data_IF_888266301394
#
_entry.id   IF_888266301394
#
_cell.length_a   1.000
_cell.length_b   1.000
_cell.length_c   1.000
_cell.angle_alpha   90.00
_cell.angle_beta   90.00
_cell.angle_gamma   90.00
#
_symmetry.space_group_name_H-M   'P 1'
#
loop_
_entity.id
_entity.type
_entity.pdbx_description
1 polymer ?
#
# COMPACT_ATOMS: atom_id res chain seq x y z
N UNK A 1 -58.28 -56.93 64.99
CA UNK A 1 -56.94 -56.21 64.48
C UNK A 1 -57.16 -55.65 63.50
N UNK A 2 -57.01 -54.52 63.35
CA UNK A 2 -56.37 -53.67 62.02
C UNK A 2 -54.80 -53.93 62.13
N UNK A 3 -54.27 -54.02 60.93
CA UNK A 3 -52.91 -53.59 60.57
C UNK A 3 -52.74 -52.28 59.58
N UNK A 4 -52.58 -51.63 60.59
CA UNK A 4 -52.07 -49.95 60.08
C UNK A 4 -51.00 -49.78 59.14
N UNK A 5 -50.86 -50.15 58.10
CA UNK A 5 -49.03 -49.47 57.67
C UNK A 5 -48.98 -48.87 56.54
N UNK A 6 -48.77 -47.41 57.47
CA UNK A 6 -48.43 -46.03 56.65
C UNK A 6 -47.35 -46.64 55.48
N UNK A 7 -47.28 -45.59 54.44
CA UNK A 7 -45.75 -45.23 53.76
C UNK A 7 -45.31 -44.92 53.61
N UNK A 8 -43.66 -45.00 54.14
CA UNK A 8 -43.04 -43.82 54.38
C UNK A 8 -42.02 -43.22 52.98
N UNK A 9 -42.65 -41.76 53.00
CA UNK A 9 -41.97 -40.66 52.29
C UNK A 9 -40.51 -41.23 52.20
N UNK A 10 -40.05 -40.56 51.12
CA UNK A 10 -38.64 -40.82 50.54
C UNK A 10 -38.04 -39.56 50.44
N UNK A 11 -37.32 -38.56 51.35
CA UNK A 11 -37.46 -37.37 51.60
C UNK A 11 -36.17 -37.17 50.22
N UNK A 12 -36.64 -37.10 49.34
CA UNK A 12 -35.52 -36.88 48.49
C UNK A 12 -34.29 -35.40 48.66
N UNK A 13 -33.18 -35.67 49.03
CA UNK A 13 -32.58 -34.55 49.46
C UNK A 13 -31.78 -34.12 48.50
N UNK A 14 -32.53 -32.60 47.99
CA UNK A 14 -32.09 -31.79 46.92
C UNK A 14 -30.43 -31.29 46.90
N UNK A 15 -29.78 -31.64 45.59
CA UNK A 15 -29.03 -30.83 45.67
C UNK A 15 -28.65 -29.83 45.75
N UNK A 16 -29.18 -29.06 46.52
CA UNK A 16 -29.39 -27.21 46.65
C UNK A 16 -27.82 -26.69 46.46
N UNK A 17 -27.05 -27.46 47.57
CA UNK A 17 -26.05 -26.99 47.77
C UNK A 17 -24.90 -27.15 46.88
N UNK A 18 -24.67 -27.81 45.72
CA UNK A 18 -24.49 -28.05 44.70
C UNK A 18 -24.96 -26.93 43.44
N UNK A 19 -25.78 -27.07 43.28
CA UNK A 19 -26.56 -25.36 42.20
C UNK A 19 -26.07 -23.88 42.88
N UNK A 20 -26.00 -24.40 44.15
CA UNK A 20 -25.54 -22.82 45.15
C UNK A 20 -23.99 -22.26 44.47
N UNK A 21 -23.24 -23.18 44.93
CA UNK A 21 -21.89 -23.51 44.70
C UNK A 21 -21.57 -23.02 42.91
N UNK A 22 -22.20 -23.73 42.18
CA UNK A 22 -22.04 -23.73 40.83
C UNK A 22 -22.13 -22.13 40.40
N UNK A 23 -23.66 -21.54 40.99
CA UNK A 23 -23.67 -20.34 40.71
C UNK A 23 -22.65 -19.23 41.43
N UNK A 24 -21.82 -19.43 42.64
CA UNK A 24 -20.92 -18.54 43.27
C UNK A 24 -19.98 -18.91 41.52
N UNK A 25 -19.48 -19.76 41.39
CA UNK A 25 -18.44 -20.18 40.77
C UNK A 25 -18.88 -19.37 39.40
N UNK A 26 -20.06 -18.99 38.33
CA UNK A 26 -20.26 -18.65 37.63
C UNK A 26 -19.91 -17.28 37.90
N UNK A 27 -20.40 -16.71 39.17
CA UNK A 27 -20.68 -15.43 38.92
C UNK A 27 -19.01 -14.89 39.12
N UNK A 28 -18.23 -15.62 39.87
CA UNK A 28 -16.48 -15.38 39.80
C UNK A 28 -16.30 -15.49 38.30
N UNK A 29 -16.38 -15.87 37.52
CA UNK A 29 -15.60 -16.01 36.29
C UNK A 29 -15.93 -15.01 35.47
N UNK A 30 -17.41 -14.41 35.72
CA UNK A 30 -17.99 -13.37 35.06
C UNK A 30 -17.24 -12.12 35.83
N UNK A 31 -16.55 -11.87 37.12
CA UNK A 31 -16.27 -10.90 37.70
C UNK A 31 -14.60 -11.12 37.57
N UNK A 32 -13.80 -12.30 36.85
CA UNK A 32 -12.54 -12.11 36.64
C UNK A 32 -12.62 -12.10 34.73
N UNK A 33 -13.86 -12.42 34.48
CA UNK A 33 -14.01 -12.01 33.30
C UNK A 33 -13.98 -10.35 32.45
N UNK A 34 -14.80 -9.82 33.58
CA UNK A 34 -15.11 -8.34 33.55
C UNK A 34 -13.89 -8.01 33.60
N UNK A 35 -13.07 -8.04 34.72
CA UNK A 35 -11.88 -7.43 35.18
C UNK A 35 -10.60 -7.34 34.14
N UNK A 36 -10.49 -9.04 33.36
CA UNK A 36 -9.65 -9.47 32.60
C UNK A 36 -9.97 -8.71 30.96
N UNK A 37 -11.21 -8.85 31.07
CA UNK A 37 -11.73 -8.43 29.67
C UNK A 37 -11.83 -6.11 29.68
N UNK A 38 -11.40 -5.35 30.30
CA UNK A 38 -11.12 -4.09 30.62
C UNK A 38 -9.74 -3.80 30.16
N UNK A 39 -8.64 -4.82 31.23
CA UNK A 39 -6.76 -4.16 30.83
C UNK A 39 -6.74 -4.09 29.56
N UNK A 40 -7.23 -4.01 28.46
CA UNK A 40 -7.13 -3.90 27.23
C UNK A 40 -7.41 -2.81 26.25
N UNK A 41 -8.42 -2.44 26.95
CA UNK A 41 -8.95 -0.81 26.36
C UNK A 41 -8.41 -0.03 26.81
N UNK A 42 -8.15 0.75 25.43
CA UNK A 42 -7.09 1.86 25.75
C UNK A 42 -7.69 3.13 27.11
N UNK A 43 -6.66 3.61 27.47
CA UNK A 43 -8.02 4.88 28.42
C UNK A 43 -7.51 5.77 27.70
N UNK A 44 -8.22 6.50 27.73
CA UNK A 44 -8.57 7.98 26.12
C UNK A 44 -7.20 9.15 26.76
N UNK A 45 -6.91 8.84 28.63
CA UNK A 45 -5.69 9.60 28.90
C UNK A 45 -4.58 8.86 28.37
N UNK A 46 -4.23 7.70 28.32
CA UNK A 46 -3.39 6.92 27.72
C UNK A 46 -2.85 7.49 26.28
N UNK A 47 -4.04 7.44 25.62
CA UNK A 47 -4.06 8.02 23.88
C UNK A 47 -3.49 9.23 23.93
N UNK A 48 -3.65 10.47 24.87
CA UNK A 48 -2.99 11.62 24.50
C UNK A 48 -1.30 11.62 25.18
N UNK A 49 -0.95 10.54 25.76
CA UNK A 49 0.78 10.96 26.83
C UNK A 49 1.60 9.82 25.55
N UNK A 50 1.01 9.04 24.65
CA UNK A 50 1.84 8.05 23.77
C UNK A 50 1.35 8.02 22.58
N UNK A 51 0.47 8.65 21.78
CA UNK A 51 -0.13 9.00 20.20
C UNK A 51 0.00 10.81 20.39
N UNK A 52 0.34 10.53 19.01
CA UNK A 52 0.54 11.91 18.43
C UNK A 52 -1.10 12.35 17.51
N UNK A 53 -1.92 13.30 17.92
CA UNK A 53 -3.10 13.38 16.98
C UNK A 53 -2.65 13.64 15.53
N UNK A 54 -3.87 12.90 14.56
CA UNK A 54 -3.09 13.11 13.54
C UNK A 54 -3.24 14.49 13.10
N UNK A 55 -4.21 15.64 13.44
CA UNK A 55 -4.08 16.51 12.96
C UNK A 55 -2.79 18.02 13.32
N UNK A 56 -2.37 17.47 14.62
CA UNK A 56 -1.06 17.67 15.51
C UNK A 56 -0.15 17.47 14.74
N UNK A 57 0.53 16.36 13.87
CA UNK A 57 1.73 16.02 13.24
C UNK A 57 2.00 17.08 12.19
N UNK A 58 3.00 18.08 12.74
CA UNK A 58 4.04 18.68 12.07
C UNK A 58 4.66 18.29 10.88
N UNK A 59 5.38 18.71 9.98
CA UNK A 59 6.28 18.39 8.97
C UNK A 59 7.70 18.19 10.18
N UNK A 60 7.86 19.20 10.82
CA UNK A 60 8.79 18.79 11.86
C UNK A 60 8.98 17.41 12.51
N UNK A 61 8.14 16.75 12.74
CA UNK A 61 7.97 15.11 13.04
C UNK A 61 8.21 14.13 12.13
N UNK A 62 8.45 14.42 10.84
CA UNK A 62 9.13 13.52 9.89
C UNK A 62 10.65 13.17 10.23
N UNK A 63 10.70 12.14 10.06
CA UNK A 63 12.22 11.90 10.17
C UNK A 63 13.25 12.60 8.92
N UNK A 64 14.25 12.88 9.33
CA UNK A 64 15.53 13.86 8.24
C UNK A 64 15.06 13.51 6.85
N UNK A 65 15.54 12.13 6.93
CA UNK A 65 15.31 11.37 5.38
C UNK A 65 13.96 11.79 4.48
N UNK A 66 12.68 11.79 4.99
CA UNK A 66 11.85 12.11 4.52
C UNK A 66 11.63 13.88 4.52
N UNK A 67 11.99 14.30 5.04
CA UNK A 67 12.13 16.00 4.82
C UNK A 67 12.87 16.19 3.95
N UNK A 68 14.12 15.87 3.41
CA UNK A 68 14.82 15.88 2.44
C UNK A 68 13.98 15.70 1.31
N UNK A 69 12.39 14.66 0.98
CA UNK A 69 11.99 14.56 0.07
C UNK A 69 11.27 15.72 -0.71
N UNK A 70 10.80 16.29 0.19
CA UNK A 70 9.98 17.77 0.21
C UNK A 70 10.60 19.03 0.30
N UNK A 71 10.23 19.63 -0.96
CA UNK A 71 10.87 21.14 -0.95
C UNK A 71 9.80 22.22 -0.56
N UNK A 72 10.11 22.71 0.70
CA UNK A 72 9.79 23.52 1.35
C UNK A 72 8.36 24.84 0.35
N UNK A 73 7.29 24.88 0.91
CA UNK A 73 6.76 25.86 0.04
C UNK A 73 7.02 26.89 -0.30
N UNK A 74 8.00 27.81 0.73
CA UNK A 74 8.09 28.82 0.59
C UNK A 74 9.34 29.22 -0.52
N UNK A 75 10.10 28.06 -0.34
CA UNK A 75 11.18 27.85 -1.55
C UNK A 75 10.72 27.78 -3.09
N UNK A 76 9.88 26.78 -2.83
CA UNK A 76 9.46 26.88 -4.70
C UNK A 76 8.75 27.99 -4.55
N UNK A 77 7.82 28.78 -3.99
CA UNK A 77 6.84 30.32 -4.21
C UNK A 77 7.90 30.98 -4.87
N UNK A 78 9.54 31.16 -4.01
CA UNK A 78 10.59 32.25 -3.91
C UNK A 78 11.11 31.92 -5.93
N UNK A 79 10.83 30.49 -6.56
CA UNK A 79 11.20 30.13 -7.31
C UNK A 79 10.50 30.03 -8.27
N UNK A 80 9.19 29.96 -8.49
CA UNK A 80 8.36 30.39 -9.35
C UNK A 80 8.01 31.72 -9.65
N UNK A 81 8.21 32.74 -8.86
CA UNK A 81 8.31 34.25 -9.15
C UNK A 81 9.46 34.58 -9.47
N UNK A 82 10.87 34.32 -9.34
CA UNK A 82 11.63 34.72 -9.84
C UNK A 82 11.73 33.79 -11.44
N UNK A 83 11.13 33.10 -11.83
CA UNK A 83 11.38 32.62 -13.30
C UNK A 83 10.08 33.24 -13.90
N UNK A 84 8.81 33.51 -13.52
CA UNK A 84 8.09 34.37 -14.27
C UNK A 84 8.33 35.64 -14.11
N UNK A 85 9.05 36.02 -13.14
CA UNK A 85 10.15 37.52 -13.60
C UNK A 85 10.89 37.35 -15.09
N UNK A 86 12.17 36.67 -14.85
CA UNK A 86 12.71 36.19 -15.44
C UNK A 86 12.03 36.30 -17.20
N UNK A 87 10.68 35.09 -17.41
CA UNK A 87 10.12 35.14 -18.55
C UNK A 87 9.62 36.58 -18.90
N UNK A 88 8.90 37.41 -18.13
CA UNK A 88 8.79 38.68 -18.14
C UNK A 88 9.66 39.60 -19.07
N UNK A 89 10.80 39.24 -17.90
CA UNK A 89 12.14 40.33 -19.05
C UNK A 89 12.46 39.91 -20.19
N UNK A 90 12.31 38.52 -20.58
CA UNK A 90 13.14 37.87 -21.73
C UNK A 90 11.71 38.44 -22.71
N UNK A 91 10.61 38.07 -22.29
CA UNK A 91 9.37 38.81 -23.07
C UNK A 91 9.25 40.59 -23.92
N UNK A 92 9.59 41.48 -22.67
CA UNK A 92 9.69 42.39 -22.90
C UNK A 92 11.10 42.94 -23.64
N UNK A 93 12.14 42.10 -23.76
CA UNK A 93 13.29 42.46 -24.57
C UNK A 93 13.51 41.83 -25.52
N UNK A 94 12.40 40.50 -26.60
CA UNK A 94 12.05 40.62 -27.22
C UNK A 94 10.96 41.58 -28.17
N UNK A 95 10.24 42.50 -27.86
CA UNK A 95 9.30 43.88 -28.08
C UNK A 95 9.50 44.78 -28.44
N UNK A 96 11.18 45.12 -27.94
CA UNK A 96 12.24 46.41 -27.87
C UNK A 96 12.60 46.29 -29.46
N UNK A 97 12.65 45.41 -29.96
CA UNK A 97 13.69 45.17 -30.95
C UNK A 97 12.82 44.60 -32.87
N UNK A 98 12.03 46.10 -33.01
CA UNK A 98 11.99 45.90 -34.14
C UNK A 98 11.05 45.29 -34.99
N UNK A 99 10.09 45.65 -36.09
CA UNK A 99 9.36 44.76 -36.85
C UNK A 99 10.30 43.97 -37.88
N UNK A 100 9.74 43.17 -38.39
CA UNK A 100 9.69 42.58 -39.89
C UNK A 100 8.71 41.04 -39.96
N UNK A 101 8.03 41.62 -41.62
CA UNK A 101 7.39 41.43 -42.07
C UNK A 101 7.21 39.60 -41.94
N UNK A 102 5.99 39.34 -41.46
CA UNK A 102 5.45 37.57 -42.05
C UNK A 102 5.21 37.79 -43.56
N UNK A 103 5.44 37.14 -44.75
CA UNK A 103 5.23 36.76 -45.59
C UNK A 103 4.16 36.19 -45.44
N UNK A 104 2.74 36.37 -45.68
CA UNK A 104 1.75 34.89 -45.94
C UNK A 104 1.65 34.08 -47.05
N UNK A 105 2.54 33.13 -46.92
CA UNK A 105 2.80 32.16 -47.93
C UNK A 105 1.32 31.11 -47.89
N UNK A 106 0.33 31.64 -48.33
CA UNK A 106 -1.11 30.71 -48.65
C UNK A 106 -0.59 29.81 -49.67
N UNK A 107 -0.36 28.37 -50.15
CA UNK A 107 -0.08 27.42 -51.01
C UNK A 107 -0.41 25.79 -50.24
N UNK A 108 -0.90 24.98 -50.42
CA UNK A 108 -2.25 24.75 -51.18
C UNK A 108 -2.18 23.17 -51.10
N UNK A 109 -4.00 22.96 -51.07
CA UNK A 109 -4.82 21.80 -50.65
C UNK A 109 -4.16 20.68 -52.14
N UNK A 110 -3.89 19.42 -51.24
CA UNK A 110 -3.38 18.57 -52.35
C UNK A 110 -4.31 17.28 -51.63
N UNK A 111 -5.69 17.07 -52.06
CA UNK A 111 -6.38 15.59 -51.78
C UNK A 111 -6.14 14.54 -52.41
N UNK A 112 -6.40 13.51 -51.62
CA UNK A 112 -6.92 12.12 -51.90
C UNK A 112 -6.30 11.01 -52.13
N UNK A 113 -6.26 9.82 -51.97
CA UNK A 113 -7.47 9.10 -51.13
C UNK A 113 -7.13 8.06 -49.82
N UNK A 114 -8.77 7.95 -49.89
CA UNK A 114 -9.24 6.66 -49.39
C UNK A 114 -8.64 5.36 -48.67
N UNK A 115 -8.08 4.51 -47.74
CA UNK A 115 -8.54 3.08 -48.63
C UNK A 115 -9.27 2.34 -47.39
N UNK A 116 -10.51 1.25 -47.34
CA UNK A 116 -10.62 0.91 -46.31
C UNK A 116 -10.71 -0.70 -46.21
N UNK A 117 -10.06 -1.60 -45.31
CA UNK A 117 -10.11 -2.80 -45.24
C UNK A 117 -10.30 -3.18 -43.99
N UNK A 118 -11.04 -3.65 -43.30
CA UNK A 118 -11.76 -4.86 -42.98
C UNK A 118 -11.32 -5.22 -41.43
N UNK A 119 -11.88 -5.62 -40.42
CA UNK A 119 -12.35 -5.98 -39.30
C UNK A 119 -11.96 -7.66 -39.56
N UNK A 120 -10.72 -8.04 -38.78
CA UNK A 120 -10.67 -9.24 -38.52
C UNK A 120 -10.70 -9.18 -37.27
N UNK A 121 -11.54 -9.86 -36.30
CA UNK A 121 -11.19 -11.05 -35.18
C UNK A 121 -9.99 -11.99 -35.48
N UNK A 122 -8.79 -11.58 -34.72
CA UNK A 122 -7.47 -12.64 -34.23
C UNK A 122 -7.76 -12.37 -32.85
N UNK A 123 -8.31 -13.88 -31.79
CA UNK A 123 -7.90 -13.76 -30.70
C UNK A 123 -6.09 -14.51 -30.70
N UNK A 124 -5.52 -13.33 -30.37
CA UNK A 124 -3.89 -13.67 -30.10
C UNK A 124 -3.70 -13.98 -29.01
N UNK A 125 -4.02 -14.84 -28.25
CA UNK A 125 -3.38 -15.53 -27.10
C UNK A 125 -1.72 -15.44 -26.85
N UNK A 126 -1.46 -14.35 -25.91
CA UNK A 126 0.25 -14.62 -26.02
C UNK A 126 0.56 -14.99 -24.53
N UNK A 127 2.00 -15.89 -24.75
CA UNK A 127 1.68 -17.28 -24.36
C UNK A 127 2.10 -17.29 -22.85
N UNK A 128 1.82 -18.24 -21.97
CA UNK A 128 2.14 -19.25 -21.17
C UNK A 128 3.89 -19.33 -21.14
N UNK A 129 4.38 -18.68 -20.46
CA UNK A 129 5.06 -19.07 -19.94
C UNK A 129 5.61 -18.42 -18.26
N UNK A 130 5.11 -19.03 -17.08
CA UNK A 130 5.58 -18.87 -16.13
C UNK A 130 4.73 -18.51 -15.31
N UNK A 131 3.76 -19.88 -15.23
CA UNK A 131 2.97 -20.11 -13.81
C UNK A 131 4.00 -21.15 -13.11
N UNK A 132 4.45 -20.69 -11.90
CA UNK A 132 4.45 -21.93 -11.25
C UNK A 132 4.60 -21.51 -9.66
N UNK A 133 4.15 -21.19 -8.59
CA UNK A 133 4.00 -21.06 -7.32
C UNK A 133 4.19 -19.62 -7.07
N UNK A 134 3.20 -18.58 -6.72
CA UNK A 134 2.94 -17.37 -6.55
C UNK A 134 1.90 -17.79 -5.45
N UNK A 135 2.26 -18.43 -4.03
CA UNK A 135 0.93 -18.32 -3.04
C UNK A 135 0.48 -17.17 -2.84
N UNK A 136 -0.34 -16.28 -3.63
CA UNK A 136 -1.42 -15.01 -3.54
C UNK A 136 -2.20 -15.36 -2.55
N UNK A 137 -1.66 -15.00 -1.13
CA UNK A 137 -2.96 -15.36 0.12
C UNK A 137 -3.90 -14.22 -0.27
N UNK A 138 -5.11 -14.92 -0.08
CA UNK A 138 -6.57 -14.54 -0.62
C UNK A 138 -7.19 -13.38 0.41
N UNK A 139 -6.84 -11.97 0.02
CA UNK A 139 -7.93 -10.67 0.59
C UNK A 139 -8.69 -10.17 -0.51
N UNK A 140 -9.43 -10.46 -0.79
CA UNK A 140 -10.58 -10.44 -2.16
C UNK A 140 -11.05 -8.69 -2.08
N UNK A 141 -10.35 -8.49 -2.50
CA UNK A 141 -10.15 -6.93 -2.92
C UNK A 141 -10.66 -7.15 -4.49
N UNK A 142 -11.77 -6.89 -4.86
CA UNK A 142 -12.31 -6.33 -6.01
C UNK A 142 -11.82 -5.70 -6.86
N UNK A 143 -10.62 -6.17 -7.02
CA UNK A 143 -9.57 -5.51 -7.70
C UNK A 143 -10.43 -5.35 -9.38
N UNK A 144 -10.18 -3.85 -9.64
CA UNK A 144 -11.30 -3.16 -11.23
C UNK A 144 -10.15 -4.45 -12.42
N UNK A 145 -11.46 -5.25 -12.64
CA UNK A 145 -10.80 -5.64 -13.72
C UNK A 145 -10.96 -4.81 -15.17
N UNK A 146 -9.80 -3.60 -15.24
CA UNK A 146 -9.36 -2.85 -16.37
C UNK A 146 -8.11 -4.01 -16.98
N UNK A 147 -8.24 -3.78 -18.27
CA UNK A 147 -6.58 -4.06 -18.84
C UNK A 147 -5.89 -3.27 -18.55
N UNK A 148 -4.63 -3.93 -18.07
CA UNK A 148 -3.10 -3.26 -17.62
C UNK A 148 -2.38 -3.11 -18.05
N UNK A 149 -1.12 -2.71 -18.18
CA UNK A 149 0.45 -3.27 -18.81
C UNK A 149 1.10 -3.04 -17.12
N UNK A 150 2.11 -4.10 -17.41
CA UNK A 150 2.95 -4.30 -15.93
C UNK A 150 4.45 -4.17 -16.23
N UNK A 151 4.88 -3.57 -15.23
CA UNK A 151 6.41 -3.62 -15.14
C UNK A 151 6.65 -4.32 -13.76
N UNK A 152 7.68 -4.68 -13.87
CA UNK A 152 8.42 -5.64 -12.42
C UNK A 152 9.89 -4.97 -11.89
N UNK A 153 9.59 -4.51 -11.01
CA UNK A 153 11.34 -3.94 -10.45
C UNK A 153 11.55 -5.47 -9.57
N UNK A 154 12.78 -6.21 -9.97
CA UNK A 154 12.85 -7.35 -9.15
C UNK A 154 14.65 -7.53 -8.90
N UNK A 155 15.15 -6.22 -8.58
CA UNK A 155 16.54 -6.17 -8.23
C UNK A 155 16.83 -5.22 -7.13
N UNK A 156 16.33 -4.82 -6.16
CA UNK A 156 16.43 -4.69 -4.89
C UNK A 156 17.06 -5.39 -4.22
N UNK A 157 18.15 -4.55 -2.90
CA UNK A 157 18.63 -5.36 -2.11
C UNK A 157 17.78 -6.21 -0.85
N UNK A 158 19.18 -6.42 -0.36
CA UNK A 158 17.75 -7.58 0.67
C UNK A 158 17.51 -6.62 2.02
N UNK A 159 16.10 -6.37 2.31
CA UNK A 159 16.02 -5.24 3.38
C UNK A 159 15.73 -3.74 2.88
N UNK A 160 16.66 -3.42 1.61
CA UNK A 160 16.50 -2.04 1.23
C UNK A 160 15.46 -1.96 0.70
N UNK A 161 15.17 -0.16 0.50
CA UNK A 161 14.20 0.59 0.49
C UNK A 161 14.47 1.17 -1.17
N UNK A 162 16.08 0.90 -0.96
CA UNK A 162 16.57 1.50 -2.12
C UNK A 162 16.19 1.07 -3.41
N UNK A 163 16.06 1.71 -4.56
CA UNK A 163 15.64 1.07 -6.25
C UNK A 163 17.05 1.46 -6.93
N UNK A 164 17.51 -0.01 -7.58
CA UNK A 164 18.35 0.28 -7.94
C UNK A 164 18.55 1.08 -9.59
N UNK A 165 19.77 1.31 -10.23
CA UNK A 165 19.98 2.44 -11.27
C UNK A 165 18.83 1.35 -12.51
N UNK A 166 19.02 0.37 -12.01
CA UNK A 166 18.51 -0.31 -13.66
C UNK A 166 16.71 -0.29 -13.36
N UNK A 167 16.31 -0.84 -12.34
CA UNK A 167 15.14 -0.54 -11.84
C UNK A 167 14.11 1.05 -11.93
N UNK A 168 15.44 1.75 -12.50
CA UNK A 168 14.70 3.58 -12.15
C UNK A 168 14.89 3.94 -13.75
N UNK A 169 15.76 3.45 -14.30
CA UNK A 169 15.12 3.50 -15.87
C UNK A 169 14.60 2.89 -16.54
N UNK A 170 14.48 1.17 -16.41
CA UNK A 170 13.22 0.55 -17.33
C UNK A 170 11.99 0.89 -16.53
N UNK A 171 11.64 1.12 -15.23
CA UNK A 171 10.54 2.31 -14.88
C UNK A 171 10.28 3.02 -15.59
N UNK A 172 10.99 4.20 -15.40
CA UNK A 172 11.05 5.94 -16.40
C UNK A 172 10.66 5.18 -18.04
N UNK A 173 10.86 4.33 -18.41
CA UNK A 173 10.63 3.60 -19.91
C UNK A 173 9.35 3.25 -20.05
N UNK A 174 9.01 2.32 -18.93
CA UNK A 174 7.32 2.06 -18.53
C UNK A 174 6.60 3.18 -18.40
N UNK A 175 7.16 3.85 -18.17
CA UNK A 175 5.91 5.48 -17.79
C UNK A 175 5.65 6.16 -18.83
N UNK A 176 6.88 6.29 -19.52
CA UNK A 176 6.68 7.09 -21.06
C UNK A 176 5.78 6.61 -21.55
N UNK A 177 6.27 5.23 -22.22
CA UNK A 177 5.28 4.49 -23.15
C UNK A 177 3.58 4.20 -22.42
N UNK A 178 3.75 4.39 -21.48
CA UNK A 178 2.26 4.52 -20.67
C UNK A 178 1.52 5.61 -20.24
N UNK A 179 1.93 6.77 -20.62
CA UNK A 179 1.96 8.26 -19.80
C UNK A 179 0.30 8.73 -19.61
N UNK A 180 -0.34 8.35 -20.45
CA UNK A 180 -1.62 8.49 -20.47
C UNK A 180 -2.43 7.54 -19.85
N UNK A 181 -1.68 6.72 -19.19
CA UNK A 181 -2.70 5.85 -18.04
C UNK A 181 -3.88 6.68 -17.45
N UNK A 182 -4.67 6.24 -17.14
CA UNK A 182 -5.96 6.51 -16.01
C UNK A 182 -5.67 6.67 -14.58
N UNK A 183 -4.54 5.77 -14.42
CA UNK A 183 -4.03 5.35 -12.72
C UNK A 183 -2.61 3.89 -12.71
N UNK A 184 -1.91 4.48 -11.71
CA UNK A 184 -0.66 3.50 -11.78
C UNK A 184 -0.73 2.47 -10.49
N UNK A 185 -0.97 1.49 -10.21
CA UNK A 185 -1.06 0.64 -8.90
C UNK A 185 0.41 0.66 -9.04
N UNK A 186 0.74 0.54 -7.36
CA UNK A 186 1.67 0.19 -6.90
C UNK A 186 1.86 -0.82 -5.75
N UNK A 187 2.39 -1.97 -6.23
CA UNK A 187 2.80 -3.01 -5.49
C UNK A 187 3.91 -3.36 -4.68
N UNK A 188 4.33 -3.54 -3.58
CA UNK A 188 5.77 -4.45 -2.83
C UNK A 188 5.84 -5.60 -3.25
N UNK A 189 6.82 -5.99 -3.35
CA UNK A 189 7.44 -7.28 -3.33
C UNK A 189 8.58 -7.62 -2.31
N UNK A 190 8.69 -8.14 -1.74
CA UNK A 190 9.68 -9.09 -0.80
C UNK A 190 9.97 -10.46 -1.18
N UNK A 191 11.19 -10.91 -0.81
CA UNK A 191 11.80 -12.36 -0.42
C UNK A 191 11.56 -12.77 0.96
N UNK A 192 11.98 -14.21 0.98
CA UNK A 192 11.96 -15.01 2.17
C UNK A 192 13.50 -14.43 2.87
N UNK A 193 14.76 -14.39 2.07
CA UNK A 193 15.63 -13.88 2.30
C UNK A 193 16.12 -12.79 3.03
N UNK A 194 15.15 -11.95 3.11
CA UNK A 194 14.97 -10.65 3.54
C UNK A 194 14.67 -10.71 4.81
N UNK A 195 14.60 -11.75 5.37
CA UNK A 195 13.99 -12.19 6.96
C UNK A 195 14.46 -13.28 7.49
N UNK A 196 15.67 -13.82 7.16
CA UNK A 196 16.67 -15.08 7.44
C UNK A 196 16.71 -14.66 9.01
N UNK A 197 17.43 -13.85 9.55
CA UNK A 197 17.30 -13.40 11.01
C UNK A 197 16.12 -13.66 11.57
N UNK A 198 14.78 -13.64 11.10
CA UNK A 198 13.54 -14.06 11.49
C UNK A 198 13.46 -15.06 12.15
N UNK A 199 13.87 -16.03 10.76
CA UNK A 199 13.92 -17.79 11.41
C UNK A 199 14.84 -17.99 12.36
N UNK A 200 16.00 -17.42 12.79
CA UNK A 200 17.02 -17.15 13.89
C UNK A 200 16.17 -17.12 14.93
N UNK A 201 15.13 -16.09 14.98
CA UNK A 201 14.19 -15.57 16.10
C UNK A 201 13.59 -16.17 16.55
N UNK A 202 12.54 -17.15 15.27
CA UNK A 202 11.66 -18.32 15.29
C UNK A 202 12.14 -19.35 16.00
N UNK A 203 13.27 -20.53 15.91
CA UNK A 203 13.95 -20.89 16.19
C UNK A 203 14.32 -20.75 18.00
N UNK A 204 14.80 -19.34 18.49
CA UNK A 204 15.04 -19.16 19.88
C UNK A 204 13.95 -18.80 21.01
N UNK A 205 12.94 -18.17 19.95
CA UNK A 205 11.43 -17.50 20.73
C UNK A 205 10.66 -18.34 20.62
N UNK A 206 10.35 -19.03 19.65
CA UNK A 206 9.17 -19.77 19.32
C UNK A 206 8.18 -18.95 17.74
N UNK A 207 7.85 -20.45 17.12
CA UNK A 207 7.31 -19.97 15.67
C UNK A 207 5.77 -18.81 15.88
N UNK A 208 5.14 -19.42 17.05
CA UNK A 208 3.81 -18.56 17.44
C UNK A 208 4.33 -17.15 17.55
N UNK A 209 5.14 -16.61 18.23
CA UNK A 209 5.99 -15.46 18.97
C UNK A 209 6.53 -14.42 18.19
N UNK A 210 6.79 -15.37 17.24
CA UNK A 210 7.71 -14.09 16.19
C UNK A 210 6.99 -14.65 14.61
N UNK A 211 5.84 -15.08 14.35
CA UNK A 211 4.98 -14.91 13.17
C UNK A 211 4.36 -13.82 12.80
N UNK A 212 4.08 -13.18 13.94
CA UNK A 212 3.43 -11.70 13.79
C UNK A 212 4.82 -10.43 13.63
N UNK A 213 5.82 -10.93 14.15
CA UNK A 213 6.80 -9.95 13.79
C UNK A 213 7.16 -10.30 13.08
N UNK A 214 7.50 -11.49 12.07
CA UNK A 214 7.72 -11.37 10.13
C UNK A 214 6.94 -11.00 9.61
N UNK A 215 5.52 -11.08 9.81
CA UNK A 215 4.46 -10.71 8.71
C UNK A 215 4.45 -9.04 8.91
N UNK A 216 4.56 -8.45 10.28
CA UNK A 216 4.91 -7.12 10.39
C UNK A 216 6.15 -6.03 9.66
N UNK A 217 7.03 -6.84 10.06
CA UNK A 217 8.26 -6.59 9.38
C UNK A 217 8.24 -6.56 7.30
N UNK A 218 7.65 -7.80 6.96
CA UNK A 218 7.39 -8.07 5.39
C UNK A 218 6.62 -6.86 5.11
N UNK A 219 5.24 -6.74 6.05
CA UNK A 219 4.52 -5.57 5.49
C UNK A 219 4.92 -4.16 5.49
N UNK A 220 5.92 -4.06 6.46
CA UNK A 220 6.58 -2.50 6.98
C UNK A 220 7.65 -2.01 5.57
N UNK A 221 8.61 -3.17 5.11
CA UNK A 221 9.36 -3.67 3.90
C UNK A 221 8.76 -3.21 2.43
N UNK A 222 7.80 -4.04 2.43
CA UNK A 222 6.74 -4.22 1.32
C UNK A 222 6.03 -2.27 0.87
N UNK A 223 5.89 -1.52 2.76
CA UNK A 223 5.19 -0.88 2.48
C UNK A 223 5.71 0.58 2.08
N UNK A 224 7.50 0.90 2.61
CA UNK A 224 8.60 1.50 1.77
C UNK A 224 9.02 1.69 0.68
N UNK A 225 8.99 -0.02 0.13
CA UNK A 225 9.43 0.43 -0.95
C UNK A 225 7.99 0.60 -1.93
N UNK A 226 6.86 0.35 -1.78
CA UNK A 226 5.82 1.23 -2.41
C UNK A 226 5.65 2.46 -2.60
N UNK A 227 5.85 3.01 -1.28
CA UNK A 227 6.24 5.11 -1.49
C UNK A 227 7.27 5.38 -1.77
N UNK A 228 8.67 4.56 -1.96
CA UNK A 228 9.66 4.68 -2.71
C UNK A 228 9.40 5.01 -4.28
N UNK A 229 8.79 3.64 -4.87
CA UNK A 229 8.37 3.55 -5.71
C UNK A 229 7.26 4.64 -6.43
N UNK A 230 6.45 5.14 -5.69
CA UNK A 230 5.68 5.83 -5.75
C UNK A 230 5.86 7.30 -6.00
N UNK A 231 6.88 7.97 -5.03
CA UNK A 231 7.74 9.10 -5.56
C UNK A 231 8.51 9.04 -6.52
N UNK A 232 9.03 7.86 -7.09
CA UNK A 232 10.08 7.72 -8.21
C UNK A 232 8.29 8.27 -9.53
N UNK A 233 7.57 7.78 -9.51
CA UNK A 233 6.70 7.77 -10.56
C UNK A 233 6.51 9.04 -10.86
N UNK A 234 6.04 9.80 -9.20
CA UNK A 234 5.25 10.98 -9.13
C UNK A 234 6.63 12.35 -9.85
N UNK A 235 7.92 11.90 -9.33
CA UNK A 235 9.14 12.47 -10.21
C UNK A 235 8.63 12.33 -11.64
N UNK A 236 9.08 11.50 -12.27
CA UNK A 236 8.85 11.07 -13.34
C UNK A 236 7.67 11.90 -14.75
N UNK A 237 6.15 11.48 -14.11
CA UNK A 237 5.26 11.85 -14.30
C UNK A 237 4.35 13.09 -14.27
N UNK A 238 4.86 13.65 -12.69
CA UNK A 238 4.72 14.80 -12.29
C UNK A 238 3.16 14.38 -11.33
N UNK A 239 3.35 15.55 -10.29
CA UNK A 239 2.73 14.98 -8.88
C UNK A 239 1.36 14.82 -9.02
N UNK A 240 1.01 15.52 -10.35
CA UNK A 240 -0.43 14.99 -9.91
C UNK A 240 -1.21 13.59 -10.84
N UNK A 241 -0.67 12.81 -10.93
CA UNK A 241 -0.76 11.43 -11.56
C UNK A 241 -1.77 10.41 -10.49
N UNK A 242 -2.86 10.20 -11.04
CA UNK A 242 -3.56 8.82 -10.01
C UNK A 242 -2.15 8.17 -9.39
N UNK A 243 -2.08 7.64 -8.35
CA UNK A 243 -1.28 6.52 -8.00
C UNK A 243 -2.06 5.95 -6.68
N UNK A 244 -2.21 4.69 -7.40
CA UNK A 244 -3.08 3.32 -5.97
C UNK A 244 -1.85 2.81 -5.41
N UNK A 245 -1.68 2.90 -4.08
CA UNK A 245 -0.63 2.10 -3.49
C UNK A 245 -2.08 1.14 -2.72
N UNK A 246 -1.37 -0.21 -3.03
CA UNK A 246 -2.28 -1.46 -2.19
C UNK A 246 -1.84 -1.64 -0.84
N UNK A 247 -2.60 -2.29 -0.21
CA UNK A 247 -2.24 -2.83 1.35
C UNK A 247 -1.96 -4.22 1.32
N UNK A 248 -1.50 -5.10 0.50
CA UNK A 248 -0.86 -6.24 0.15
C UNK A 248 -0.09 -6.07 -0.21
N UNK A 249 1.12 -7.43 0.51
CA UNK A 249 2.60 -7.42 -0.27
C UNK A 249 2.50 -8.73 -1.21
N UNK A 250 3.44 -8.63 -1.79
CA UNK A 250 3.98 -9.68 -2.92
C UNK A 250 5.13 -11.11 -2.14
N UNK A 251 4.63 -11.87 -1.88
CA UNK A 251 5.95 -12.58 -1.75
C UNK A 251 6.21 -13.49 -2.48
N UNK A 252 7.72 -13.03 -3.27
CA UNK A 252 8.49 -14.29 -3.83
C UNK A 252 9.65 -14.98 -3.23
N UNK A 253 10.08 -15.92 -4.18
CA UNK A 253 10.50 -16.62 -3.24
C UNK A 253 12.34 -16.37 -3.31
N UNK A 254 12.45 -15.33 -4.62
CA UNK A 254 13.76 -14.86 -4.52
C UNK A 254 13.96 -13.30 -5.38
N UNK A 255 12.61 -12.97 -5.65
CA UNK A 255 12.15 -11.85 -6.39
C UNK A 255 11.96 -10.49 -5.09
N UNK A 256 12.92 -9.37 -5.32
CA UNK A 256 12.91 -8.55 -4.14
C UNK A 256 12.54 -6.87 -5.17
N UNK A 257 11.48 -6.43 -4.60
CA UNK A 257 11.09 -5.03 -5.42
C UNK A 257 9.94 -4.56 -5.38
N UNK A 258 9.06 -4.60 -6.60
CA UNK A 258 7.60 -3.50 -6.87
C UNK A 258 7.36 -4.04 -8.18
N UNK A 259 6.30 -4.05 -8.24
CA UNK A 259 5.16 -4.25 -9.57
C UNK A 259 4.54 -2.61 -9.48
N UNK A 260 4.58 -2.15 -10.92
CA UNK A 260 3.75 -0.79 -11.46
C UNK A 260 2.85 -1.76 -12.78
N UNK A 261 1.41 -1.80 -12.12
CA UNK A 261 0.50 -1.50 -12.86
C UNK A 261 -0.33 -0.29 -13.85
N UNK A 262 -0.53 -0.25 -15.13
CA UNK A 262 -0.51 1.04 -15.28
C UNK A 262 -2.23 0.70 -16.31
N UNK A 263 -2.94 1.36 -16.01
CA UNK A 263 -4.45 0.85 -16.34
C UNK A 263 -4.80 2.20 -17.37
N UNK A 264 -5.66 1.52 -18.42
CA UNK A 264 -6.11 2.03 -19.44
C UNK A 264 -7.04 3.40 -18.85
#
# INVERSE_FOLDING_TARGET
MDNTSTPQEEVKKSNSLVYILLAIIVILLFYIGYIYSTYDMLNEGELEEKYVQKDDITFDMLPSYDKSKYIEFYKHTNQIEQLKQKLKNLENSFNTNTPMVVEKVVEKIVEVPVEKVVEVEKTVTAPSSMENNLNITNNKTKLAKGTFKTYTCKSMDIGSIEISKKCKEELKTFLEKNKNSSMFEVIGMVDHQSFKFIDELKKRYGEKRVQKISQYSQMGLSRQRVIEASWLIRRYLGKHKNIKTVNYTIKSKNLKGFIVRAYK
#
